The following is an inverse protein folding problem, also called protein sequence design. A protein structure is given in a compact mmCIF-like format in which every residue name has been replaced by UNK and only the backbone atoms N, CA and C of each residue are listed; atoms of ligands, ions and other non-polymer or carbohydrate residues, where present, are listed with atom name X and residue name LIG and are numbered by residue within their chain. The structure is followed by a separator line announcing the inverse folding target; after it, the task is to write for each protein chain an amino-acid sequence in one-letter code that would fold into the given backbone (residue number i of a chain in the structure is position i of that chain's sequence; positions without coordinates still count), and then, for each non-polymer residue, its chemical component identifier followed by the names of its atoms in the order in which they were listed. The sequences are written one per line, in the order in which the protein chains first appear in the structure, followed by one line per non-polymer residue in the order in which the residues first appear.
data_IF_683805177481
#
_entry.id   IF_683805177481
#
_cell.length_a   1.000
_cell.length_b   1.000
_cell.length_c   1.000
_cell.angle_alpha   90.00
_cell.angle_beta   90.00
_cell.angle_gamma   90.00
#
_symmetry.space_group_name_H-M   'P 1'
#
loop_
_entity.id
_entity.type
_entity.pdbx_description
1 polymer ?
#
# COMPACT_ATOMS: atom_id res chain seq x y z
N UNK A 1 9.02 -5.38 11.55
CA UNK A 1 7.97 -4.77 10.55
C UNK A 1 8.42 -4.97 8.84
N UNK A 2 9.06 -4.21 8.61
CA UNK A 2 9.44 -3.80 7.25
C UNK A 2 9.54 -5.13 6.39
N UNK A 3 10.05 -6.00 7.23
CA UNK A 3 10.39 -7.42 7.10
C UNK A 3 9.01 -8.24 6.45
N UNK A 4 7.81 -8.21 7.23
CA UNK A 4 6.99 -8.68 6.33
C UNK A 4 6.30 -7.91 5.51
N UNK A 5 6.56 -6.88 5.28
CA UNK A 5 6.10 -5.86 3.96
C UNK A 5 6.70 -6.84 2.47
N UNK A 6 8.32 -6.65 3.17
CA UNK A 6 9.09 -7.58 2.37
C UNK A 6 8.82 -8.64 2.10
N UNK A 7 8.91 -9.56 2.87
CA UNK A 7 8.05 -11.10 3.02
C UNK A 7 6.81 -11.04 1.87
N UNK A 8 5.51 -10.23 1.76
CA UNK A 8 4.31 -9.82 1.45
C UNK A 8 4.73 -9.99 -0.22
N UNK A 9 5.75 -8.97 -0.45
CA UNK A 9 5.67 -8.36 -1.39
C UNK A 9 6.92 -9.52 -2.39
N UNK A 10 7.66 -10.12 -1.80
CA UNK A 10 8.39 -11.65 -2.43
C UNK A 10 7.77 -12.59 -3.04
N UNK A 11 6.61 -12.81 -2.30
CA UNK A 11 5.80 -14.19 -1.83
C UNK A 11 5.13 -13.61 -3.28
N UNK A 12 4.58 -12.45 -3.90
CA UNK A 12 3.78 -11.77 -4.62
C UNK A 12 4.59 -12.09 -6.22
N UNK A 13 5.82 -12.60 -5.96
CA UNK A 13 6.39 -12.57 -7.43
C UNK A 13 7.15 -10.92 -7.40
N UNK A 14 7.18 -9.84 -6.56
CA UNK A 14 7.56 -8.44 -6.40
C UNK A 14 9.41 -8.45 -6.23
N UNK A 15 9.94 -8.90 -6.94
CA UNK A 15 11.26 -8.98 -6.45
C UNK A 15 12.40 -8.02 -6.97
N UNK A 16 12.32 -7.39 -7.20
CA UNK A 16 12.39 -5.61 -7.77
C UNK A 16 12.31 -4.49 -6.63
N UNK A 17 12.47 -4.20 -5.94
CA UNK A 17 11.96 -3.38 -4.79
C UNK A 17 12.88 -1.60 -4.27
N UNK A 18 12.11 -0.42 -4.60
CA UNK A 18 12.72 0.94 -3.81
C UNK A 18 12.76 1.18 -2.49
N UNK A 19 13.08 0.54 -2.00
CA UNK A 19 12.83 1.31 -0.20
C UNK A 19 12.79 3.06 -0.07
N UNK A 20 11.79 3.95 0.25
CA UNK A 20 12.01 4.96 0.44
C UNK A 20 11.99 5.18 1.86
N UNK A 21 12.74 5.83 2.01
CA UNK A 21 13.06 6.09 3.88
C UNK A 21 13.58 7.27 4.11
N UNK A 22 13.87 8.15 5.24
CA UNK A 22 13.97 9.49 5.64
C UNK A 22 14.28 9.58 7.35
N UNK A 23 14.16 10.92 7.37
CA UNK A 23 14.79 11.32 8.78
C UNK A 23 16.21 10.42 9.19
N UNK A 24 16.51 10.73 10.82
CA UNK A 24 17.93 9.90 11.45
C UNK A 24 18.55 8.66 11.21
N UNK A 25 17.35 8.22 10.73
CA UNK A 25 17.64 6.10 10.82
C UNK A 25 17.42 5.36 9.55
N UNK A 26 17.33 6.70 8.38
CA UNK A 26 17.45 5.80 7.04
C UNK A 26 18.59 5.38 7.03
N UNK A 27 19.62 5.17 7.74
CA UNK A 27 21.08 4.50 7.13
C UNK A 27 20.87 3.29 7.99
N UNK A 28 20.04 2.65 8.76
CA UNK A 28 19.42 1.39 9.79
C UNK A 28 19.14 0.24 8.71
N UNK A 29 18.45 0.95 7.63
CA UNK A 29 17.76 0.28 6.96
C UNK A 29 18.90 -0.31 5.72
N UNK A 30 19.85 0.14 5.53
CA UNK A 30 20.92 -0.15 4.26
C UNK A 30 22.18 -1.44 5.54
N UNK A 31 21.97 -1.28 6.80
CA UNK A 31 22.60 -2.31 7.72
C UNK A 31 22.31 -3.30 7.99
N UNK A 32 20.00 -3.60 8.02
CA UNK A 32 19.37 -4.32 8.06
C UNK A 32 19.06 -4.81 6.63
N UNK A 33 19.03 -4.76 5.75
CA UNK A 33 18.67 -4.95 4.42
C UNK A 33 19.71 -5.51 3.18
N UNK A 34 21.00 -4.95 3.89
CA UNK A 34 22.28 -4.77 2.30
C UNK A 34 21.95 -4.74 0.99
N UNK A 35 21.93 -5.74 0.79
CA UNK A 35 21.60 -5.61 -1.03
C UNK A 35 20.16 -6.35 -1.61
N UNK A 36 19.63 -6.66 -0.41
CA UNK A 36 18.10 -7.37 -0.33
C UNK A 36 18.41 -8.73 -0.56
N UNK A 37 19.49 -9.59 -1.22
CA UNK A 37 19.61 -10.82 -1.56
C UNK A 37 18.83 -11.93 -0.16
N UNK A 38 19.38 -11.95 0.81
CA UNK A 38 18.77 -12.57 2.19
C UNK A 38 17.49 -12.33 2.29
N UNK A 39 16.66 -11.65 1.67
CA UNK A 39 15.50 -11.59 1.86
C UNK A 39 14.58 -11.50 0.20
N UNK A 40 15.19 -12.49 -0.48
CA UNK A 40 15.08 -13.09 -1.68
C UNK A 40 14.83 -11.67 -2.52
N UNK A 41 15.21 -10.47 -2.37
CA UNK A 41 14.83 -9.31 -3.09
C UNK A 41 16.16 -9.38 -3.98
N UNK A 42 15.50 -9.38 -5.83
CA UNK A 42 16.80 -9.74 -6.45
C UNK A 42 17.66 -8.09 -7.36
N UNK A 43 17.32 -7.00 -7.02
CA UNK A 43 17.51 -5.50 -6.87
C UNK A 43 16.63 -4.86 -5.84
N UNK A 44 17.55 -4.61 -5.40
CA UNK A 44 17.56 -3.52 -3.68
C UNK A 44 17.87 -1.55 -4.34
N UNK A 45 16.95 -0.99 -4.42
CA UNK A 45 17.22 0.25 -4.51
C UNK A 45 17.11 1.77 -3.10
N UNK A 46 17.02 2.91 -3.05
CA UNK A 46 17.01 3.01 -1.86
C UNK A 46 17.06 4.61 -2.27
N UNK A 47 16.07 5.45 -2.00
CA UNK A 47 15.45 6.47 -1.75
C UNK A 47 15.47 7.35 -0.89
N UNK A 48 16.00 8.71 -0.59
CA UNK A 48 16.02 9.79 0.79
C UNK A 48 14.56 10.46 0.88
N UNK A 49 13.72 10.36 1.34
CA UNK A 49 12.62 11.66 1.72
C UNK A 49 13.25 12.36 2.66
N UNK A 50 13.23 13.69 2.22
CA UNK A 50 14.19 14.61 3.09
C UNK A 50 12.88 15.44 4.47
N UNK A 51 11.55 15.04 3.76
CA UNK A 51 11.08 15.46 5.26
C UNK A 51 9.68 14.41 5.29
N UNK A 52 8.58 14.69 5.79
CA UNK A 52 7.39 13.53 5.94
C UNK A 52 6.12 13.93 4.93
N UNK A 53 6.38 14.51 3.60
CA UNK A 53 5.47 15.12 2.45
C UNK A 53 3.96 14.16 2.10
N UNK A 54 4.00 13.09 2.97
CA UNK A 54 3.38 12.54 2.71
C UNK A 54 3.78 11.42 1.60
N UNK A 55 2.43 9.88 1.49
CA UNK A 55 2.79 8.64 0.74
C UNK A 55 3.29 9.19 -1.02
N UNK A 56 2.42 9.87 -1.54
CA UNK A 56 2.90 10.34 -2.95
C UNK A 56 4.07 11.27 -3.33
N UNK A 57 4.48 11.95 -2.31
CA UNK A 57 5.77 12.71 -2.61
C UNK A 57 6.85 11.54 -2.62
N UNK A 58 6.87 10.54 -1.72
CA UNK A 58 7.71 9.35 -1.55
C UNK A 58 7.63 8.57 -2.90
N UNK A 59 6.37 8.40 -3.30
CA UNK A 59 5.98 7.61 -4.12
C UNK A 59 6.63 8.53 -5.81
N UNK A 60 6.58 10.29 -5.64
CA UNK A 60 7.37 10.27 -6.87
C UNK A 60 8.82 10.70 -6.97
N UNK A 61 9.54 9.86 -5.87
CA UNK A 61 11.02 9.88 -5.36
C UNK A 61 11.34 8.39 -6.29
N UNK A 62 10.30 7.84 -6.54
CA UNK A 62 10.30 6.31 -7.00
C UNK A 62 9.98 6.19 -8.86
N UNK A 63 10.03 7.13 -9.40
CA UNK A 63 9.32 7.54 -10.70
C UNK A 63 10.37 6.65 -11.69
N UNK A 64 11.95 7.49 -11.35
CA UNK A 64 12.99 6.42 -12.09
C UNK A 64 13.18 5.20 -12.03
N UNK A 65 12.75 4.60 -10.94
CA UNK A 65 12.80 3.33 -10.57
C UNK A 65 11.63 2.54 -11.48
N UNK A 66 10.09 2.78 -10.83
CA UNK A 66 9.53 2.64 -11.86
C UNK A 66 8.72 2.31 -13.49
N UNK A 67 9.34 3.90 -13.75
CA UNK A 67 9.20 4.36 -14.88
C UNK A 67 9.11 3.38 -16.31
N UNK A 68 8.27 2.95 -16.89
CA UNK A 68 7.83 1.94 -18.26
C UNK A 68 7.31 0.83 -17.64
N UNK A 69 7.03 0.71 -16.49
CA UNK A 69 6.34 -0.54 -15.90
C UNK A 69 5.32 -0.51 -14.71
N UNK A 70 5.09 -1.40 -14.64
CA UNK A 70 3.79 -0.87 -12.80
C UNK A 70 4.04 -1.43 -11.57
N UNK A 71 3.87 -0.08 -11.15
CA UNK A 71 4.23 -0.55 -9.45
C UNK A 71 3.40 -1.41 -8.40
N UNK A 72 3.94 -1.37 -7.44
CA UNK A 72 3.19 -1.63 -6.24
C UNK A 72 3.80 -1.03 -5.21
N UNK A 73 3.13 -0.46 -4.17
CA UNK A 73 3.32 0.40 -3.12
C UNK A 73 3.02 -0.25 -2.26
N UNK A 74 3.66 -0.58 -1.08
CA UNK A 74 3.49 -1.03 -0.45
C UNK A 74 3.64 0.15 1.24
N UNK A 75 3.18 0.48 2.52
CA UNK A 75 3.98 0.87 3.44
C UNK A 75 4.20 -0.12 4.52
N UNK A 76 5.45 0.14 4.70
CA UNK A 76 6.44 -0.97 5.72
C UNK A 76 6.03 -1.34 6.86
N UNK A 77 4.63 -0.66 7.66
CA UNK A 77 4.27 -0.54 8.36
C UNK A 77 3.34 -1.84 8.63
N UNK A 78 2.16 -1.70 7.40
CA UNK A 78 0.86 -2.48 6.94
C UNK A 78 1.51 -3.93 6.89
N UNK A 79 0.70 -5.07 7.76
CA UNK A 79 0.68 -6.22 7.65
C UNK A 79 -0.89 -6.84 7.04
N UNK A 80 -0.56 -8.14 6.48
CA UNK A 80 -1.59 -8.75 6.09
C UNK A 80 -1.84 -10.18 6.41
N UNK A 81 -2.72 -10.55 6.70
CA UNK A 81 -2.49 -12.16 7.37
C UNK A 81 -2.68 -12.84 5.78
N UNK A 82 -3.48 -12.77 4.72
CA UNK A 82 -3.21 -13.58 3.19
C UNK A 82 -2.56 -13.31 2.22
N UNK A 83 -2.08 -13.88 1.37
CA UNK A 83 -1.37 -13.63 0.20
C UNK A 83 -1.09 -12.52 -0.46
N UNK A 84 -0.81 -11.64 -1.34
CA UNK A 84 -0.98 -10.96 -2.22
C UNK A 84 -1.00 -11.22 -3.89
N UNK A 85 -0.38 -12.48 -3.68
CA UNK A 85 -0.53 -12.90 -5.00
C UNK A 85 -2.03 -12.85 -5.80
N UNK A 86 -2.93 -13.24 -4.96
CA UNK A 86 -4.38 -13.23 -5.88
C UNK A 86 -4.38 -11.14 -6.71
N UNK A 87 -3.95 -10.34 -5.55
CA UNK A 87 -3.76 -8.89 -6.07
C UNK A 87 -3.30 -8.35 -6.87
N UNK A 88 -1.47 -9.34 -6.63
CA UNK A 88 -0.80 -8.82 -7.96
C UNK A 88 -0.94 -9.58 -9.26
N UNK A 89 -1.79 -10.57 -9.01
CA UNK A 89 -2.39 -11.49 -10.65
C UNK A 89 -3.20 -10.57 -11.29
N UNK A 90 -4.31 -10.53 -10.50
CA UNK A 90 -5.36 -9.31 -10.84
C UNK A 90 -4.69 -8.08 -11.71
N UNK A 91 -3.33 -7.41 -10.75
CA UNK A 91 -3.33 -6.13 -11.19
C UNK A 91 -2.51 -6.42 -12.69
N UNK A 92 -1.49 -7.39 -12.66
CA UNK A 92 -1.11 -7.95 -14.21
C UNK A 92 -2.02 -7.85 -14.87
N UNK A 93 -3.14 -9.01 -14.92
CA UNK A 93 -4.36 -9.23 -15.90
C UNK A 93 -5.00 -7.75 -16.07
N UNK A 94 -5.43 -6.67 -15.38
CA UNK A 94 -5.90 -5.67 -15.15
C UNK A 94 -5.20 -4.59 -16.93
N UNK A 95 -5.89 -4.24 -17.49
CA UNK A 95 -5.42 -3.59 -18.99
C UNK A 95 -4.83 -2.04 -18.75
N UNK A 96 -5.32 -1.08 -18.16
CA UNK A 96 -4.84 0.30 -17.58
C UNK A 96 -5.83 0.27 -16.12
N UNK A 97 -4.88 1.39 -15.36
CA UNK A 97 -5.28 1.67 -14.19
C UNK A 97 -4.33 2.04 -12.98
N UNK A 98 -5.45 2.04 -12.15
CA UNK A 98 -4.42 1.92 -10.66
C UNK A 98 -5.71 0.80 -9.56
N UNK A 99 -5.30 0.27 -8.91
CA UNK A 99 -5.95 -0.85 -7.94
C UNK A 99 -5.09 -0.83 -6.42
N UNK A 100 -6.27 -0.53 -5.89
CA UNK A 100 -6.84 -0.74 -4.37
C UNK A 100 -6.74 -1.51 -3.54
N UNK A 101 -6.23 -2.13 -2.11
CA UNK A 101 -6.73 -3.08 -1.63
C UNK A 101 -7.67 -2.42 -0.44
N UNK A 102 -8.35 -3.24 -0.24
CA UNK A 102 -9.37 -2.58 0.89
C UNK A 102 -9.49 -3.65 1.82
N UNK A 103 -9.61 -3.30 3.14
CA UNK A 103 -9.98 -3.62 4.46
C UNK A 103 -11.47 -3.80 4.74
N UNK A 104 -12.28 -4.66 4.94
CA UNK A 104 -13.18 -4.51 5.90
C UNK A 104 -13.44 -4.21 7.04
N UNK A 105 -13.74 -3.03 7.62
CA UNK A 105 -13.99 -2.81 9.06
C UNK A 105 -15.51 -2.88 9.89
N UNK A 106 -15.29 -3.64 11.13
CA UNK A 106 -16.49 -3.97 11.66
C UNK A 106 -16.83 -2.24 12.53
N UNK A 107 -15.61 -1.64 12.79
CA UNK A 107 -15.49 -0.54 13.56
C UNK A 107 -15.59 1.14 13.26
N UNK A 108 -16.72 1.69 13.04
CA UNK A 108 -16.71 3.07 12.43
C UNK A 108 -15.41 4.09 13.29
N UNK A 109 -15.33 3.92 14.44
CA UNK A 109 -14.41 4.78 14.93
C UNK A 109 -12.98 4.82 14.00
N UNK A 110 -12.51 3.53 13.70
CA UNK A 110 -10.94 3.35 13.11
C UNK A 110 -11.15 3.67 11.90
N UNK A 111 -12.61 3.41 10.87
CA UNK A 111 -12.48 3.82 9.84
C UNK A 111 -12.43 5.51 9.70
N UNK A 112 -12.40 6.41 10.84
CA UNK A 112 -12.20 7.65 10.65
C UNK A 112 -10.67 8.07 10.78
N UNK A 113 -9.74 7.26 10.46
CA UNK A 113 -8.59 7.77 10.51
C UNK A 113 -7.71 7.35 9.43
N UNK A 114 -8.48 6.66 8.46
CA UNK A 114 -8.12 6.04 7.26
C UNK A 114 -8.82 6.96 6.11
N UNK A 115 -8.40 6.62 4.82
CA UNK A 115 -8.92 6.30 3.50
C UNK A 115 -10.24 5.61 3.75
N UNK A 116 -11.77 5.84 3.03
CA UNK A 116 -12.73 4.77 3.44
C UNK A 116 -13.10 5.04 2.26
N UNK A 117 -13.77 3.90 1.32
CA UNK A 117 -13.89 4.08 -0.43
C UNK A 117 -15.52 3.93 -0.32
N UNK A 118 -16.21 4.71 -0.98
CA UNK A 118 -17.63 4.36 -1.36
C UNK A 118 -17.51 3.29 -2.52
N UNK A 119 -18.71 2.51 -2.84
CA UNK A 119 -18.29 1.55 -2.97
C UNK A 119 -20.10 1.64 -3.99
N UNK A 120 -20.02 1.33 -5.41
CA UNK A 120 -21.49 1.06 -5.85
C UNK A 120 -21.05 0.08 -7.23
N UNK A 121 -21.99 -1.25 -6.05
CA UNK A 121 -21.53 -2.71 -7.38
C UNK A 121 -19.70 -2.80 -6.83
N UNK A 122 -19.35 -3.20 -8.30
CA UNK A 122 -18.08 -3.53 -8.58
C UNK A 122 -17.37 -2.44 -8.41
N UNK A 123 -17.69 -1.13 -8.42
CA UNK A 123 -16.92 0.39 -9.03
C UNK A 123 -16.79 0.86 -7.55
N UNK A 124 -15.67 1.17 -7.65
CA UNK A 124 -15.14 2.51 -6.15
C UNK A 124 -15.84 3.77 -7.26
N UNK A 125 -16.55 4.81 -6.41
CA UNK A 125 -16.70 5.85 -7.09
C UNK A 125 -16.35 7.15 -6.41
N UNK A 126 -15.90 7.11 -4.97
CA UNK A 126 -15.03 7.73 -4.39
C UNK A 126 -14.43 7.14 -3.20
N UNK A 127 -13.16 7.78 -3.28
CA UNK A 127 -12.50 7.64 -1.78
C UNK A 127 -12.47 8.97 -1.02
N UNK A 128 -12.47 8.80 0.35
CA UNK A 128 -12.72 10.18 1.79
C UNK A 128 -12.02 9.59 2.23
N UNK A 129 -10.86 10.68 2.64
CA UNK A 129 -9.53 10.67 3.52
C UNK A 129 -10.02 11.16 4.85
N UNK A 130 -10.23 10.43 5.97
CA UNK A 130 -10.11 10.57 6.99
C UNK A 130 -11.79 11.09 7.34
N UNK A 131 -12.88 10.84 6.95
CA UNK A 131 -14.25 11.19 7.28
C UNK A 131 -14.89 11.24 8.21
N UNK A 132 -15.42 12.24 8.70
CA UNK A 132 -16.08 12.39 10.41
C UNK A 132 -17.37 11.02 10.06
N UNK A 133 -18.18 11.25 9.19
CA UNK A 133 -18.86 9.70 8.99
C UNK A 133 -18.28 9.09 7.30
N UNK A 134 -17.82 7.69 7.80
CA UNK A 134 -17.69 6.71 6.67
C UNK A 134 -18.33 6.42 5.72
N UNK A 135 -18.38 6.31 4.25
CA UNK A 135 -19.31 6.15 3.50
C UNK A 135 -19.55 4.53 3.31
N UNK A 136 -18.56 3.88 3.60
CA UNK A 136 -18.80 2.62 3.95
C UNK A 136 -17.85 1.63 4.65
N UNK A 137 -18.20 0.22 5.18
CA UNK A 137 -17.14 -0.37 5.60
C UNK A 137 -15.77 -0.83 5.51
N UNK A 138 -15.52 0.07 3.94
CA UNK A 138 -14.20 -0.20 3.56
C UNK A 138 -13.07 0.43 3.38
N UNK A 139 -11.74 0.28 4.73
CA UNK A 139 -11.06 1.08 4.15
C UNK A 139 -10.06 0.95 3.34
N UNK A 140 -9.18 1.69 2.82
CA UNK A 140 -8.22 1.86 1.99
C UNK A 140 -7.13 1.52 2.65
N UNK A 141 -6.35 0.29 2.30
CA UNK A 141 -5.26 -0.16 3.32
C UNK A 141 -3.90 0.72 2.63
N UNK A 142 -2.82 0.43 3.20
CA UNK A 142 -1.70 0.96 2.39
C UNK A 142 -0.69 0.48 1.57
N UNK A 143 -1.62 -0.70 1.02
CA UNK A 143 -1.45 -1.22 -0.67
C UNK A 143 -2.10 -0.65 -2.26
N UNK A 144 -0.87 -0.24 -2.60
CA UNK A 144 -1.66 0.54 -3.68
C UNK A 144 -1.02 -0.29 -5.02
N UNK A 145 -1.40 -0.37 -6.17
CA UNK A 145 -1.09 -0.85 -7.48
C UNK A 145 -1.22 0.34 -8.50
N UNK A 146 -0.03 0.80 -9.13
CA UNK A 146 -0.80 1.90 -10.35
C UNK A 146 0.36 1.42 -11.48
N UNK A 147 -0.43 1.61 -12.85
CA UNK A 147 0.47 2.02 -13.87
C UNK A 147 1.19 2.86 -14.02
N UNK A 148 1.66 3.13 -15.34
CA UNK A 148 2.47 4.37 -15.89
C UNK A 148 1.54 5.75 -15.48
N UNK A 149 0.69 6.00 -15.25
CA UNK A 149 0.14 7.14 -15.15
C UNK A 149 0.12 8.06 -14.12
N UNK A 150 0.43 7.08 -12.99
CA UNK A 150 1.00 7.76 -11.85
C UNK A 150 1.88 9.24 -11.83
N UNK A 151 2.71 8.53 -12.85
CA UNK A 151 4.31 10.21 -13.28
C UNK A 151 3.59 11.13 -14.05
N UNK A 152 2.12 10.96 -14.24
CA UNK A 152 1.08 12.21 -14.66
C UNK A 152 0.59 12.79 -13.83
N UNK A 153 0.24 11.92 -12.90
CA UNK A 153 -0.71 12.36 -11.66
C UNK A 153 -0.04 13.10 -10.96
N UNK A 154 1.33 12.50 -10.10
CA UNK A 154 1.81 13.41 -8.93
C UNK A 154 2.16 14.17 -9.27
N UNK A 155 2.72 15.10 -10.52
CA UNK A 155 2.77 16.51 -10.57
C UNK A 155 1.77 17.63 -10.48
N UNK A 156 0.57 17.32 -10.30
CA UNK A 156 -0.23 17.70 -10.67
C UNK A 156 -1.38 17.65 -8.88
N UNK A 157 -0.60 16.97 -8.25
CA UNK A 157 -1.43 17.07 -6.85
C UNK A 157 -0.94 18.27 -6.00
N UNK A 158 -2.34 19.05 -5.20
CA UNK A 158 -1.80 19.79 -4.13
C UNK A 158 -1.68 19.68 -3.10
N UNK A 159 -0.75 20.20 -1.84
CA UNK A 159 -0.55 19.99 -0.52
C UNK A 159 -2.26 20.06 0.26
N UNK A 160 -2.32 19.17 1.03
CA UNK A 160 -3.33 19.23 1.45
C UNK A 160 -3.78 20.25 2.70
N UNK A 161 -4.08 20.51 3.74
CA UNK A 161 -4.17 21.62 4.84
C UNK A 161 -3.24 20.82 5.91
N UNK A 162 -2.71 19.79 6.13
CA UNK A 162 -1.55 19.37 6.91
C UNK A 162 -0.10 19.26 5.77
N UNK A 163 -0.01 19.91 4.71
CA UNK A 163 1.14 20.35 3.65
C UNK A 163 1.67 19.41 3.38
N UNK A 164 0.90 17.72 3.67
CA UNK A 164 1.74 16.52 2.58
C UNK A 164 0.55 16.28 1.43
N UNK A 165 1.35 15.98 0.66
CA UNK A 165 0.38 15.21 -0.89
C UNK A 165 0.08 13.68 -0.46
N UNK A 166 -1.46 13.95 -0.62
CA UNK A 166 -2.29 12.66 -0.14
C UNK A 166 -2.53 11.40 -1.27
N UNK A 167 -1.83 10.06 -0.99
CA UNK A 167 -2.44 9.37 -1.93
C UNK A 167 -3.80 9.02 -2.06
N UNK A 168 -4.88 9.41 -1.39
CA UNK A 168 -5.81 9.19 -1.67
C UNK A 168 -6.14 10.49 -2.91
N UNK A 169 -5.75 11.27 -3.15
CA UNK A 169 -5.87 12.16 -4.13
C UNK A 169 -4.95 11.92 -5.61
N UNK A 170 -4.58 11.16 -5.75
CA UNK A 170 -3.98 10.05 -6.60
C UNK A 170 -5.01 8.96 -6.75
N UNK A 171 -5.55 8.70 -6.24
CA UNK A 171 -6.34 7.51 -6.26
C UNK A 171 -7.58 7.90 -6.55
N UNK A 172 -8.19 8.76 -6.29
CA UNK A 172 -9.25 9.76 -6.50
C UNK A 172 -9.03 10.18 -7.99
N UNK A 173 -7.93 10.73 -8.64
CA UNK A 173 -7.66 10.76 -10.23
C UNK A 173 -7.67 9.32 -10.89
N UNK A 174 -7.45 8.12 -10.31
CA UNK A 174 -7.84 7.28 -11.01
C UNK A 174 -9.07 6.63 -10.71
N UNK A 175 -10.09 7.22 -10.12
CA UNK A 175 -11.74 6.74 -9.79
C UNK A 175 -12.51 7.93 -10.91
N UNK A 176 -11.90 9.12 -10.85
CA UNK A 176 -12.53 9.87 -12.04
C UNK A 176 -12.66 9.91 -13.13
N UNK A 177 -11.16 8.99 -13.40
CA UNK A 177 -11.19 8.25 -15.11
C UNK A 177 -12.02 6.91 -15.25
N UNK A 178 -12.57 6.49 -14.31
CA UNK A 178 -13.40 5.07 -14.58
C UNK A 178 -12.38 4.30 -14.31
N UNK A 179 -10.70 3.94 -14.04
CA UNK A 179 -9.66 3.57 -14.05
C UNK A 179 -9.61 2.99 -12.64
N UNK A 180 -10.19 3.12 -11.45
CA UNK A 180 -9.12 2.24 -10.70
C UNK A 180 -10.04 1.02 -10.28
N UNK A 181 -9.87 -0.06 -9.95
CA UNK A 181 -9.98 -1.65 -9.71
C UNK A 181 -10.18 -1.84 -7.79
N UNK A 182 -10.30 -2.36 -7.55
CA UNK A 182 -10.10 -3.50 -6.23
C UNK A 182 -9.88 -4.33 -5.94
N UNK A 183 -9.30 -4.70 -4.93
CA UNK A 183 -9.59 -6.02 -4.15
C UNK A 183 -9.72 -5.88 -2.82
N UNK A 184 -10.88 -7.02 -2.39
CA UNK A 184 -10.74 -6.80 -0.63
C UNK A 184 -9.87 -7.85 0.05
N UNK A 185 -9.11 -7.61 1.03
CA UNK A 185 -8.24 -8.50 1.76
C UNK A 185 -8.69 -9.42 1.94
N UNK A 186 -8.74 -10.42 2.29
CA UNK A 186 -9.22 -11.84 3.45
C UNK A 186 -8.81 -12.04 4.60
N UNK A 187 -9.04 -11.95 5.75
CA UNK A 187 -8.26 -12.47 6.81
C UNK A 187 -7.85 -10.78 7.52
N UNK A 188 -7.09 -10.97 8.40
CA UNK A 188 -6.54 -9.77 9.01
C UNK A 188 -5.78 -8.71 8.30
N UNK A 189 -5.79 -7.23 8.52
CA UNK A 189 -4.89 -6.38 7.71
C UNK A 189 -4.79 -5.77 9.16
N UNK A 190 -3.68 -5.00 8.99
CA UNK A 190 -3.17 -3.85 10.08
C UNK A 190 -2.00 -3.01 10.11
N UNK A 191 -2.35 -1.86 10.23
CA UNK A 191 -1.46 -0.91 10.61
C UNK A 191 -0.54 -0.75 11.62
N UNK A 192 0.92 -1.19 11.74
CA UNK A 192 1.48 -1.16 13.46
C UNK A 192 1.61 0.39 13.29
N UNK A 193 1.54 1.51 12.18
CA UNK A 193 2.23 2.75 12.59
C UNK A 193 1.12 3.74 12.88
N UNK A 194 -0.57 3.34 13.25
CA UNK A 194 -1.24 3.90 12.97
C UNK A 194 -1.64 4.11 15.01
N UNK A 195 -1.30 3.87 15.80
CA UNK A 195 -1.09 3.67 17.19
C UNK A 195 -0.62 2.72 17.99
N UNK A 196 -0.15 2.89 18.96
CA UNK A 196 0.34 1.86 20.47
C UNK A 196 -0.27 1.07 20.46
N UNK A 197 -1.55 1.41 20.60
CA UNK A 197 -2.69 -0.11 20.53
C UNK A 197 -2.68 -0.91 19.30
N UNK A 198 -2.60 -0.23 18.16
CA UNK A 198 -2.45 -1.04 16.96
C UNK A 198 -1.46 -1.31 16.79
N UNK A 199 -0.13 -1.31 16.52
CA UNK A 199 1.64 -2.03 16.95
C UNK A 199 1.06 -3.22 18.24
N UNK A 200 0.25 -3.22 19.47
CA UNK A 200 -0.06 -4.25 20.05
C UNK A 200 -0.84 -5.38 18.99
N UNK A 201 -1.80 -4.84 18.80
CA UNK A 201 -2.48 -6.33 17.84
C UNK A 201 -2.12 -6.76 17.09
N UNK A 202 -1.23 -5.73 15.94
CA UNK A 202 -0.48 -6.45 14.81
C UNK A 202 0.73 -7.57 15.79
N UNK A 203 1.16 -7.46 16.57
CA UNK A 203 2.03 -8.23 16.95
C UNK A 203 1.31 -9.19 17.37
N UNK A 204 0.39 -9.54 18.49
CA UNK A 204 -0.41 -10.40 19.19
C UNK A 204 -1.16 -11.48 18.03
N UNK A 205 -1.77 -10.99 16.88
CA UNK A 205 -2.12 -11.25 16.26
C UNK A 205 -1.00 -12.11 15.33
N UNK A 206 -0.23 -11.66 14.52
CA UNK A 206 0.94 -12.29 13.72
C UNK A 206 1.61 -13.12 14.57
N UNK A 207 1.82 -12.97 15.91
CA UNK A 207 2.46 -14.34 17.17
C UNK A 207 1.46 -15.56 16.72
N UNK A 208 -0.04 -15.34 17.14
CA UNK A 208 -1.10 -16.34 16.92
C UNK A 208 -1.40 -17.29 15.79
N UNK A 209 -1.32 -15.68 14.66
CA UNK A 209 -1.31 -16.13 13.57
C UNK A 209 -0.78 -17.05 12.06
N UNK A 210 0.78 -16.00 12.21
CA UNK A 210 1.49 -15.55 11.42
C UNK A 210 1.18 -14.83 10.18
N UNK A 211 2.11 -14.27 9.09
CA UNK A 211 1.82 -13.54 8.52
C UNK A 211 1.83 -13.73 7.18
N UNK A 212 1.43 -13.56 5.82
CA UNK A 212 1.76 -13.73 4.64
C UNK A 212 1.69 -15.36 4.32
N UNK A 213 0.55 -15.65 4.39
CA UNK A 213 0.54 -17.07 4.05
C UNK A 213 0.59 -17.81 2.80
N UNK A 214 1.03 -18.50 2.88
CA UNK A 214 1.25 -18.97 1.32
C UNK A 214 0.02 -19.35 0.72
N UNK A 215 -0.43 -18.88 -0.81
CA UNK A 215 -1.30 -19.02 -1.82
C UNK A 215 -1.17 -20.12 -2.25
N UNK A 216 -2.14 -21.06 -1.97
CA UNK A 216 -2.44 -22.13 -3.53
C UNK A 216 -3.40 -22.13 -3.89
N UNK A 217 -3.61 -22.00 -5.32
CA UNK A 217 -4.17 -21.87 -6.60
C UNK A 217 -5.54 -23.03 -5.95
N UNK A 218 -6.61 -23.13 -5.43
CA UNK A 218 -7.47 -23.99 -5.23
C UNK A 218 -7.96 -24.88 -6.69
N UNK A 219 -6.98 -26.01 -6.87
CA UNK A 219 -7.34 -26.95 -8.17
C UNK A 219 -8.80 -26.66 -8.71
N UNK A 220 -8.70 -25.70 -9.76
CA UNK A 220 -9.89 -25.69 -10.34
C UNK A 220 -10.18 -26.76 -11.39
#
# INVERSE_FOLDING_TARGET
MVNWAIEALFKADVTELMLVTGGTHAGEFFRLLGNGHEHGIHRLFYAYQDKPGGIAEALGLAERFGRGGRIVVMLADNVVEQSLVPAVENFRAQERGGRILLAKLDEPEHLRHLGVAELDGDRVTRIVEKPADPPSEYAVTGIYFYDEQVWDVLPTLEPSGRGELEITDVNNWYVGQGQMEYDVLEGFWGDAGESIEAYYEVNDFVRANGANKEWSKASS
#
